data_IF_687211258116
#
_entry.id   IF_687211258116
#
_cell.length_a   1.000
_cell.length_b   1.000
_cell.length_c   1.000
_cell.angle_alpha   90.00
_cell.angle_beta   90.00
_cell.angle_gamma   90.00
#
_symmetry.space_group_name_H-M   'P 1'
#
loop_
_entity.id
_entity.type
_entity.pdbx_description
1 polymer ?
#
# COMPACT_ATOMS: atom_id res chain seq x y z
N UNK A 1 -18.49 9.75 18.86
CA UNK A 1 -18.08 10.57 17.74
C UNK A 1 -16.70 9.45 17.11
N UNK A 2 -16.77 8.67 16.55
CA UNK A 2 -15.10 7.93 16.33
C UNK A 2 -14.27 8.38 15.55
N UNK A 3 -13.30 8.94 16.08
CA UNK A 3 -12.49 9.61 15.06
C UNK A 3 -11.51 7.99 14.95
N UNK A 4 -11.60 8.22 13.39
CA UNK A 4 -10.75 7.41 12.44
C UNK A 4 -9.18 7.26 12.82
N UNK A 5 -8.35 5.95 12.96
CA UNK A 5 -7.24 6.22 13.54
C UNK A 5 -5.97 6.49 12.18
N UNK A 6 -5.17 7.02 12.12
CA UNK A 6 -4.53 7.71 10.67
C UNK A 6 -2.76 6.69 11.53
N UNK A 7 -2.10 6.47 10.88
CA UNK A 7 -1.33 6.20 11.08
C UNK A 7 -0.12 5.51 9.89
N UNK A 8 1.05 5.63 9.79
CA UNK A 8 2.00 4.94 8.80
C UNK A 8 3.17 3.64 9.43
N UNK A 9 3.07 2.64 8.49
CA UNK A 9 3.64 1.66 8.45
C UNK A 9 5.07 1.69 7.67
N UNK A 10 5.03 2.50 6.86
CA UNK A 10 6.53 2.88 6.35
C UNK A 10 7.32 3.92 6.61
N UNK A 11 8.59 4.21 6.51
CA UNK A 11 9.46 5.70 6.44
C UNK A 11 10.65 4.59 5.56
N UNK A 12 10.52 6.53 4.74
CA UNK A 12 12.28 6.66 4.00
C UNK A 12 12.85 7.33 5.19
N UNK A 13 14.59 5.83 5.37
CA UNK A 13 15.44 6.65 6.14
C UNK A 13 16.87 6.38 5.16
N UNK A 14 18.10 6.89 5.99
CA UNK A 14 19.49 7.08 4.94
C UNK A 14 19.49 5.37 4.52
N UNK A 15 19.03 4.50 5.49
CA UNK A 15 19.26 3.35 4.98
C UNK A 15 18.33 2.52 4.16
N UNK A 16 17.12 3.62 3.36
CA UNK A 16 16.43 3.48 2.87
C UNK A 16 14.82 2.95 3.35
N UNK A 17 13.76 2.52 2.35
CA UNK A 17 12.84 2.33 2.94
C UNK A 17 12.88 1.30 4.36
N UNK A 18 12.19 1.57 5.34
CA UNK A 18 11.84 0.73 5.94
C UNK A 18 10.17 0.14 6.03
N UNK A 19 10.08 -1.28 6.49
CA UNK A 19 8.21 -1.32 6.90
C UNK A 19 7.75 -2.25 7.16
N UNK A 20 7.20 -2.08 8.16
CA UNK A 20 6.40 -2.69 9.22
C UNK A 20 5.03 -3.51 8.58
N UNK A 21 4.74 -3.53 7.88
CA UNK A 21 3.57 -4.21 6.98
C UNK A 21 3.54 -5.62 7.28
N UNK A 22 4.61 -6.32 7.12
CA UNK A 22 4.97 -7.56 7.26
C UNK A 22 4.48 -8.24 8.51
N UNK A 23 5.05 -7.38 9.55
CA UNK A 23 4.77 -7.79 10.91
C UNK A 23 2.93 -7.45 11.64
N UNK A 24 2.96 -6.41 10.90
CA UNK A 24 1.44 -5.87 10.76
C UNK A 24 0.37 -6.91 10.39
N UNK A 25 0.32 -7.31 9.23
CA UNK A 25 -0.70 -8.41 8.30
C UNK A 25 -0.67 -9.70 9.32
N UNK A 26 0.59 -10.10 9.57
CA UNK A 26 1.06 -11.52 10.21
C UNK A 26 0.06 -11.65 11.51
N UNK A 27 -0.29 -10.63 12.17
CA UNK A 27 -1.26 -10.35 13.20
C UNK A 27 -2.90 -10.11 13.51
N UNK A 28 -2.94 -10.39 11.69
CA UNK A 28 -4.39 -9.85 11.88
C UNK A 28 -5.09 -11.45 11.10
N UNK A 29 -6.23 -11.57 11.52
CA UNK A 29 -7.29 -12.83 11.03
C UNK A 29 -7.14 -12.91 9.58
N UNK A 30 -7.65 -11.85 9.20
CA UNK A 30 -8.30 -11.79 7.57
C UNK A 30 -7.14 -10.86 7.00
N UNK A 31 -6.28 -11.15 5.86
CA UNK A 31 -5.66 -10.26 5.52
C UNK A 31 -6.17 -10.43 3.47
N UNK A 32 -6.05 -9.02 3.18
CA UNK A 32 -6.43 -8.92 1.94
C UNK A 32 -4.97 -8.18 1.38
N UNK A 33 -3.93 -8.83 0.47
CA UNK A 33 -3.32 -8.20 -0.37
C UNK A 33 -3.79 -8.03 -2.04
N UNK A 34 -3.51 -6.52 -1.90
CA UNK A 34 -3.67 -5.83 -3.25
C UNK A 34 -2.52 -5.96 -4.43
N UNK A 35 -3.02 -6.72 -5.57
CA UNK A 35 -1.76 -6.56 -6.58
C UNK A 35 -2.21 -5.59 -7.70
N UNK A 36 -1.37 -4.39 -7.88
CA UNK A 36 -1.86 -3.37 -8.93
C UNK A 36 -0.93 -2.83 -9.17
N UNK A 37 -0.81 -1.94 -10.08
CA UNK A 37 0.39 -0.77 -10.55
C UNK A 37 -0.16 0.47 -9.80
N UNK A 38 0.52 1.08 -9.99
CA UNK A 38 0.33 3.00 -9.77
C UNK A 38 -0.52 3.21 -10.45
N UNK A 39 -1.57 4.51 -9.88
CA UNK A 39 -3.05 4.82 -10.45
C UNK A 39 -4.16 3.76 -10.75
N UNK A 40 -4.07 2.70 -10.06
CA UNK A 40 -5.00 1.46 -10.59
C UNK A 40 -6.51 1.33 -9.08
N UNK A 41 -6.35 2.63 -8.78
CA UNK A 41 -7.59 2.83 -7.83
C UNK A 41 -7.33 1.82 -6.24
N UNK A 42 -6.12 1.19 -6.06
CA UNK A 42 -5.79 0.85 -4.98
C UNK A 42 -6.47 1.67 -3.65
N UNK A 43 -5.84 2.75 -3.42
CA UNK A 43 -6.15 3.50 -2.76
C UNK A 43 -7.70 4.05 -2.44
N UNK A 44 -8.26 4.55 -3.66
CA UNK A 44 -9.87 5.02 -3.87
C UNK A 44 -10.71 3.55 -2.95
N UNK A 45 -10.16 1.98 -3.40
CA UNK A 45 -10.79 1.14 -3.09
C UNK A 45 -10.41 1.17 -1.51
N UNK A 46 -9.48 1.00 -0.97
CA UNK A 46 -9.44 0.92 0.60
C UNK A 46 -10.18 1.96 1.53
N UNK A 47 -10.11 3.36 0.63
CA UNK A 47 -10.88 4.62 1.34
C UNK A 47 -12.12 4.29 1.53
N UNK A 48 -12.81 3.61 0.15
CA UNK A 48 -14.11 3.72 -0.08
C UNK A 48 -15.01 2.58 0.73
N UNK A 49 -14.14 0.91 0.94
CA UNK A 49 -14.20 0.30 2.27
C UNK A 49 -13.86 0.81 3.63
N UNK A 50 -13.04 1.73 3.65
CA UNK A 50 -12.83 2.17 5.10
C UNK A 50 -14.27 2.84 5.26
N UNK A 51 -14.71 3.87 4.45
CA UNK A 51 -16.11 4.95 4.88
C UNK A 51 -17.06 4.22 4.95
N UNK A 52 -17.22 2.89 4.49
CA UNK A 52 -18.89 1.27 4.38
C UNK A 52 -18.35 1.49 5.67
N UNK A 53 -17.05 0.53 6.15
CA UNK A 53 -16.59 0.42 7.71
C UNK A 53 -17.65 1.58 8.97
N UNK A 54 -17.00 2.43 8.35
CA UNK A 54 -17.46 3.61 9.20
C UNK A 54 -18.80 4.45 9.01
N UNK A 55 -19.96 3.42 8.21
CA UNK A 55 -20.96 3.76 8.12
C UNK A 55 -22.03 2.83 8.76
N UNK A 56 -21.26 1.68 8.96
CA UNK A 56 -21.78 0.40 10.17
C UNK A 56 -21.18 0.42 11.36
N UNK A 57 -20.45 1.87 11.78
CA UNK A 57 -20.10 1.96 13.49
C UNK A 57 -18.67 1.16 14.09
N UNK A 58 -18.10 0.57 12.23
CA UNK A 58 -16.58 -0.03 13.07
C UNK A 58 -15.60 0.95 12.83
N UNK A 59 -14.82 0.25 13.82
CA UNK A 59 -13.32 1.61 14.01
C UNK A 59 -12.52 1.29 12.87
N UNK A 60 -11.79 2.03 11.68
CA UNK A 60 -11.06 2.07 11.16
C UNK A 60 -10.16 3.09 11.35
N UNK A 61 -8.03 2.09 11.27
CA UNK A 61 -7.39 2.47 11.04
C UNK A 61 -6.93 2.60 9.25
N UNK A 62 -6.55 3.90 9.34
CA UNK A 62 -5.62 3.99 7.66
C UNK A 62 -4.58 4.06 7.57
N UNK A 63 -3.82 3.64 7.14
CA UNK A 63 -2.49 3.44 6.99
C UNK A 63 -1.92 4.00 6.00
N UNK A 64 -1.54 5.24 6.15
CA UNK A 64 -0.93 5.92 4.90
C UNK A 64 0.41 5.90 4.17
N UNK A 65 0.20 6.12 3.06
CA UNK A 65 1.50 5.65 2.28
C UNK A 65 2.20 6.84 2.36
N UNK A 66 3.86 6.48 3.15
CA UNK A 66 5.15 7.16 3.34
C UNK A 66 5.55 8.39 2.03
N UNK A 67 5.40 7.51 0.90
CA UNK A 67 6.13 8.87 -0.16
C UNK A 67 4.80 9.71 -0.88
N UNK A 68 3.21 9.49 -0.48
CA UNK A 68 2.17 10.33 -0.92
C UNK A 68 0.92 10.16 0.56
N UNK A 69 1.55 10.88 1.36
CA UNK A 69 0.93 11.22 2.07
C UNK A 69 -1.26 11.09 1.99
N UNK A 70 -1.38 11.44 1.13
CA UNK A 70 -2.86 11.44 0.69
C UNK A 70 -3.10 10.48 0.04
N UNK A 71 -2.31 9.63 -0.28
CA UNK A 71 -2.79 7.91 -1.02
C UNK A 71 -2.58 7.08 0.32
N UNK A 72 -3.30 5.88 0.60
CA UNK A 72 -3.48 4.65 1.38
C UNK A 72 -2.30 3.47 0.80
N UNK A 73 -1.26 2.93 2.16
CA UNK A 73 -1.43 1.72 1.37
C UNK A 73 -1.75 0.65 2.49
N UNK A 74 -2.99 1.13 3.20
CA UNK A 74 -3.60 -0.13 3.59
C UNK A 74 -4.87 0.62 4.84
N UNK A 75 -5.71 -0.51 5.08
CA UNK A 75 -6.92 -0.33 6.23
C UNK A 75 -7.22 -1.25 6.83
N UNK A 76 -7.40 -1.28 8.29
CA UNK A 76 -7.62 -1.84 9.45
C UNK A 76 -8.76 -2.04 9.77
N UNK A 77 -9.70 -2.84 9.68
CA UNK A 77 -10.99 -2.80 10.06
C UNK A 77 -11.07 -3.83 11.79
N UNK A 78 -11.16 -3.12 12.76
CA UNK A 78 -10.78 -3.91 14.18
C UNK A 78 -11.34 -4.80 14.73
N UNK A 79 -12.87 -4.61 14.74
CA UNK A 79 -13.83 -5.46 14.96
C UNK A 79 -13.78 -7.11 13.93
N UNK A 80 -13.65 -6.40 12.75
CA UNK A 80 -13.44 -7.74 11.87
C UNK A 80 -12.04 -8.53 12.41
N UNK A 81 -11.04 -8.10 12.46
CA UNK A 81 -9.67 -7.99 12.39
C UNK A 81 -9.59 -8.78 11.49
N UNK A 82 -9.81 -7.53 10.51
CA UNK A 82 -9.43 -7.50 8.87
C UNK A 82 -8.78 -6.31 8.36
N UNK A 83 -7.32 -6.38 7.44
CA UNK A 83 -6.71 -5.37 6.80
C UNK A 83 -6.95 -5.75 4.99
N UNK A 84 -6.67 -4.91 4.76
CA UNK A 84 -6.69 -4.81 3.19
C UNK A 84 -5.16 -3.74 3.25
N UNK A 85 -4.36 -4.40 2.30
CA UNK A 85 -2.78 -3.64 2.06
C UNK A 85 -2.55 -3.81 0.68
N UNK A 86 -1.44 -2.53 0.04
CA UNK A 86 -1.19 -2.80 -0.73
C UNK A 86 0.27 -3.76 -0.65
N UNK A 87 0.32 -4.60 -1.73
CA UNK A 87 1.41 -5.64 -1.66
C UNK A 87 1.91 -5.48 -3.21
N UNK A 88 2.17 -3.94 -3.40
CA UNK A 88 2.87 -4.02 -4.67
C UNK A 88 3.77 -2.82 -4.59
N UNK A 89 5.00 -2.88 -4.89
CA UNK A 89 6.83 -2.30 -4.42
C UNK A 89 6.49 -0.43 -4.35
N UNK A 90 7.13 -0.09 -3.52
CA UNK A 90 7.88 -0.64 -2.19
C UNK A 90 7.50 -1.78 -1.59
N UNK A 91 6.29 -2.20 -1.08
CA UNK A 91 5.68 -2.95 -0.19
C UNK A 91 5.59 -4.48 -1.15
N UNK A 92 6.43 -5.14 -1.34
CA UNK A 92 5.90 -6.32 -1.69
C UNK A 92 5.79 -7.24 -1.18
N UNK A 93 4.41 -7.60 -0.67
CA UNK A 93 3.92 -8.27 0.40
C UNK A 93 3.01 -9.51 -0.02
N UNK A 94 3.42 -10.81 0.45
CA UNK A 94 2.73 -12.04 0.37
C UNK A 94 1.88 -12.46 1.35
N UNK A 95 0.48 -12.75 1.13
CA UNK A 95 -0.52 -12.85 2.43
C UNK A 95 -0.15 -14.35 2.78
N UNK A 96 -0.32 -14.12 4.39
CA UNK A 96 0.17 -14.95 5.62
C UNK A 96 -1.21 -16.21 4.90
N UNK A 97 -0.91 -17.15 5.07
CA UNK A 97 -1.36 -18.41 5.19
C UNK A 97 -2.29 -18.58 4.20
N UNK A 98 -2.18 -18.71 2.49
CA UNK A 98 -3.04 -18.24 1.72
C UNK A 98 -3.95 -19.39 1.76
N UNK A 99 -4.83 -18.42 1.18
CA UNK A 99 -6.55 -19.35 1.61
C UNK A 99 -7.50 -19.48 2.63
N UNK A 100 -6.15 -19.45 4.07
CA UNK A 100 -6.69 -20.25 5.22
C UNK A 100 -7.21 -18.34 5.67
N UNK A 101 -6.24 -17.75 6.24
CA UNK A 101 -6.39 -16.14 6.78
C UNK A 101 -5.75 -15.15 5.66
N UNK A 102 -5.32 -15.40 4.49
CA UNK A 102 -4.62 -14.12 3.41
C UNK A 102 -4.85 -14.90 2.48
N UNK A 103 -5.23 -13.05 1.10
CA UNK A 103 -5.86 -13.52 0.14
C UNK A 103 -5.38 -12.48 -0.71
N UNK A 104 -4.96 -12.75 -2.18
CA UNK A 104 -4.83 -12.05 -3.02
C UNK A 104 -6.08 -11.15 -3.92
N UNK A 105 -5.77 -9.75 -3.77
CA UNK A 105 -6.57 -9.43 -4.55
C UNK A 105 -6.20 -8.78 -5.79
N UNK A 106 -6.54 -9.14 -6.81
CA UNK A 106 -5.93 -8.89 -7.72
C UNK A 106 -6.31 -8.16 -8.94
N UNK A 107 -5.92 -6.61 -9.23
CA UNK A 107 -6.52 -6.38 -10.04
C UNK A 107 -6.12 -5.82 -11.66
N UNK A 108 -5.18 -6.62 -11.80
CA UNK A 108 -3.82 -6.84 -13.32
C UNK A 108 -5.38 -6.67 -14.20
N UNK A 109 -6.12 -7.77 -14.12
CA UNK A 109 -7.23 -7.74 -15.22
C UNK A 109 -7.97 -6.62 -15.55
N UNK A 110 -7.88 -5.66 -15.20
CA UNK A 110 -8.64 -4.37 -15.22
C UNK A 110 -7.70 -3.51 -15.96
N UNK A 111 -6.47 -4.05 -16.19
CA UNK A 111 -5.21 -2.88 -17.19
C UNK A 111 -6.05 -3.08 -18.84
N UNK A 112 -5.44 -1.88 -19.24
CA UNK A 112 -5.39 -1.89 -20.47
C UNK A 112 -4.36 -2.14 -21.18
N UNK A 113 -3.97 -3.81 -21.00
CA UNK A 113 -2.91 -4.30 -21.67
C UNK A 113 -1.86 -3.14 -22.71
N UNK A 114 -2.73 -3.32 -24.01
CA UNK A 114 -2.53 -2.51 -25.14
C UNK A 114 -2.00 -1.29 -25.11
N UNK A 115 -2.85 -0.55 -24.23
CA UNK A 115 -1.93 1.00 -23.83
C UNK A 115 -0.46 0.98 -23.10
N UNK A 116 -0.54 -0.03 -21.89
CA UNK A 116 0.66 -0.26 -21.31
C UNK A 116 1.79 -0.91 -22.74
N UNK A 117 1.83 -1.62 -23.01
CA UNK A 117 2.43 -2.27 -23.80
C UNK A 117 2.89 -1.32 -24.94
N UNK A 118 2.39 -0.34 -25.67
CA UNK A 118 2.62 0.51 -26.96
C UNK A 118 3.35 1.98 -25.94
N UNK A 119 3.21 2.14 -24.41
CA UNK A 119 3.91 2.59 -23.60
C UNK A 119 5.21 2.23 -22.56
N UNK A 120 5.49 0.98 -23.26
CA UNK A 120 6.53 0.10 -22.57
C UNK A 120 7.96 1.05 -22.15
N UNK A 121 8.48 1.44 -23.14
CA UNK A 121 9.36 2.26 -23.08
C UNK A 121 9.44 3.20 -22.29
N UNK A 122 8.16 4.44 -22.33
CA UNK A 122 8.04 5.07 -21.41
C UNK A 122 8.10 5.22 -19.65
N UNK A 123 7.16 3.96 -19.47
CA UNK A 123 7.32 3.59 -18.41
C UNK A 123 8.59 3.00 -17.79
N UNK A 124 9.61 2.65 -18.55
CA UNK A 124 10.57 1.97 -18.00
C UNK A 124 11.63 3.21 -17.50
N UNK A 125 11.40 4.24 -18.55
CA UNK A 125 12.57 5.26 -18.23
C UNK A 125 11.85 5.95 -17.60
N UNK A 126 10.81 6.54 -17.06
CA UNK A 126 9.77 6.86 -15.85
C UNK A 126 10.19 6.39 -14.37
N UNK A 127 9.85 5.07 -14.74
CA UNK A 127 10.20 4.44 -13.36
C UNK A 127 11.86 4.69 -12.87
N UNK A 128 13.13 4.58 -14.13
CA UNK A 128 14.48 4.89 -14.03
C UNK A 128 14.47 5.95 -13.42
N UNK A 129 13.73 7.07 -13.92
CA UNK A 129 13.69 8.16 -12.80
C UNK A 129 13.56 8.53 -11.43
N UNK A 130 12.66 8.09 -11.30
CA UNK A 130 12.13 7.95 -10.26
C UNK A 130 12.68 7.26 -8.99
N UNK A 131 13.42 6.02 -9.42
CA UNK A 131 14.66 5.38 -8.87
C UNK A 131 15.52 6.17 -8.18
N UNK A 132 15.98 6.64 -9.44
CA UNK A 132 17.27 7.81 -8.98
C UNK A 132 17.20 8.98 -8.00
N UNK A 133 15.87 9.26 -8.51
CA UNK A 133 15.42 10.43 -7.35
C UNK A 133 15.24 10.05 -5.65
N UNK A 134 14.75 8.82 -5.53
CA UNK A 134 14.85 8.52 -4.48
C UNK A 134 16.01 7.41 -4.23
N UNK A 135 17.55 7.16 -5.00
CA UNK A 135 18.45 7.34 -4.10
C UNK A 135 19.41 8.71 -3.76
N UNK A 136 19.00 9.52 -4.60
CA UNK A 136 19.45 10.75 -4.24
C UNK A 136 18.16 11.37 -2.38
N UNK A 137 17.31 10.90 -2.25
CA UNK A 137 16.60 11.33 -1.34
C UNK A 137 17.22 10.48 -0.41
N UNK A 138 17.46 9.41 -0.33
CA UNK A 138 18.12 8.72 0.70
C UNK A 138 19.69 8.95 1.03
N UNK A 139 20.62 9.72 0.20
CA UNK A 139 21.41 9.92 0.28
C UNK A 139 21.41 11.56 1.36
N UNK A 140 20.30 12.72 0.92
CA UNK A 140 20.32 13.70 1.30
C UNK A 140 20.04 13.10 3.01
N UNK A 141 19.17 12.08 3.15
CA UNK A 141 18.63 11.64 4.59
C UNK A 141 19.44 11.58 5.40
N UNK A 142 21.04 10.58 4.44
CA UNK A 142 22.26 10.10 5.35
C UNK A 142 22.75 11.36 5.52
N UNK A 143 23.22 12.26 4.78
CA UNK A 143 23.64 13.44 5.22
C UNK A 143 23.17 14.80 6.58
N UNK A 144 21.87 14.33 6.68
CA UNK A 144 21.42 15.00 7.31
C UNK A 144 21.04 14.48 8.92
N UNK A 145 21.24 13.39 9.14
CA UNK A 145 21.46 12.83 9.80
C UNK A 145 23.07 12.16 10.36
#
# INVERSE_FOLDING_TARGET
MYIAKESFLGVNSEAGFYSLFEDFINKRSRVYVIKGGPGTGKSTLMRSIGKQAEQRGLEVEYLHCSSDPASLDGIFVKELGACMVDGTPPHVLEPPYPGAVGNIVNIYPFWDREKLQAGAAQIKELNGQISALFDRTYLYLGAAG
#
